data_IF_664246918522
#
_entry.id   IF_664246918522
#
_cell.length_a   1.000
_cell.length_b   1.000
_cell.length_c   1.000
_cell.angle_alpha   90.00
_cell.angle_beta   90.00
_cell.angle_gamma   90.00
#
_symmetry.space_group_name_H-M   'P 1'
#
loop_
_entity.id
_entity.type
_entity.pdbx_description
1 polymer ?
#
# COMPACT_ATOMS: atom_id res chain seq x y z
N UNK A 1 10.89 -16.67 -7.87
CA UNK A 1 9.45 -15.78 -7.34
C UNK A 1 8.34 -16.25 -6.57
N UNK A 2 7.98 -15.88 -5.25
CA UNK A 2 7.16 -16.65 -4.70
C UNK A 2 5.64 -16.34 -5.68
N UNK A 3 4.98 -17.27 -5.67
CA UNK A 3 3.63 -17.24 -6.52
C UNK A 3 2.46 -16.80 -5.41
N UNK A 4 1.78 -16.11 -5.46
CA UNK A 4 0.64 -15.19 -4.23
C UNK A 4 -0.85 -15.61 -4.95
N UNK A 5 -1.38 -16.24 -3.66
CA UNK A 5 -2.71 -16.27 -4.29
C UNK A 5 -3.79 -14.66 -3.97
N UNK A 6 -4.21 -14.09 -4.74
CA UNK A 6 -4.49 -12.69 -4.74
C UNK A 6 -6.21 -12.73 -4.64
N UNK A 7 -6.91 -13.82 -4.85
CA UNK A 7 -8.47 -14.23 -4.60
C UNK A 7 -9.13 -13.28 -3.65
N UNK A 8 -8.56 -14.10 -2.40
CA UNK A 8 -9.43 -12.87 -1.29
C UNK A 8 -9.26 -11.52 -1.57
N UNK A 9 -8.19 -11.43 -1.54
CA UNK A 9 -7.17 -9.80 -1.73
C UNK A 9 -8.36 -9.14 -2.55
N UNK A 10 -8.25 -9.99 -3.79
CA UNK A 10 -9.38 -9.19 -5.26
C UNK A 10 -10.87 -8.80 -4.69
N UNK A 11 -11.23 -9.72 -4.07
CA UNK A 11 -12.57 -9.80 -3.47
C UNK A 11 -12.98 -8.68 -2.36
N UNK A 12 -12.05 -8.94 -1.38
CA UNK A 12 -11.53 -7.70 -0.31
C UNK A 12 -12.02 -6.43 -1.24
N UNK A 13 -11.16 -5.94 -2.20
CA UNK A 13 -11.49 -4.44 -2.91
C UNK A 13 -12.72 -4.70 -3.87
N UNK A 14 -12.82 -5.76 -4.15
CA UNK A 14 -14.53 -5.73 -5.07
C UNK A 14 -15.43 -5.27 -4.14
N UNK A 15 -15.74 -5.54 -2.83
CA UNK A 15 -16.40 -5.49 -1.92
C UNK A 15 -16.15 -3.98 -1.45
N UNK A 16 -15.60 -3.26 -1.69
CA UNK A 16 -15.13 -1.84 -1.89
C UNK A 16 -15.40 -1.02 -2.84
N UNK A 17 -15.60 -1.50 -3.83
CA UNK A 17 -16.25 -0.82 -5.10
C UNK A 17 -15.12 -0.74 -5.74
N UNK A 18 -14.00 -1.32 -5.66
CA UNK A 18 -12.57 -1.03 -6.34
C UNK A 18 -12.06 -2.20 -7.22
N UNK A 19 -11.90 -2.23 -8.27
CA UNK A 19 -11.15 -3.16 -8.77
C UNK A 19 -9.87 -3.22 -9.81
N UNK A 20 -9.15 -4.08 -8.64
CA UNK A 20 -7.76 -3.74 -9.50
C UNK A 20 -6.88 -4.57 -10.93
N UNK A 21 -6.60 -3.72 -11.50
CA UNK A 21 -5.73 -4.05 -12.92
C UNK A 21 -4.75 -5.25 -12.56
N UNK A 22 -4.07 -6.00 -13.23
CA UNK A 22 -3.00 -6.79 -13.08
C UNK A 22 -1.79 -6.20 -12.96
N UNK A 23 -1.52 -4.96 -13.24
CA UNK A 23 -0.87 -3.93 -12.81
C UNK A 23 -0.51 -3.87 -11.69
N UNK A 24 -1.65 -3.23 -11.05
CA UNK A 24 -2.17 -2.76 -9.70
C UNK A 24 -1.74 -3.63 -8.53
N UNK A 25 -2.09 -5.06 -9.13
CA UNK A 25 -1.84 -6.47 -8.25
C UNK A 25 -0.57 -6.30 -7.78
N UNK A 26 0.34 -6.41 -9.19
CA UNK A 26 1.55 -6.97 -8.94
C UNK A 26 2.63 -5.62 -8.24
N UNK A 27 2.27 -4.55 -8.34
CA UNK A 27 2.68 -3.41 -7.61
C UNK A 27 2.30 -3.80 -6.18
N UNK A 28 1.46 -4.73 -5.61
CA UNK A 28 0.66 -4.19 -4.24
C UNK A 28 1.87 -5.70 -3.68
N UNK A 29 2.02 -6.93 -4.60
CA UNK A 29 2.92 -7.93 -4.02
C UNK A 29 4.50 -7.76 -4.35
N UNK A 30 4.56 -6.43 -4.95
CA UNK A 30 6.11 -6.01 -4.90
C UNK A 30 6.20 -5.48 -3.50
N UNK A 31 5.19 -4.63 -3.01
CA UNK A 31 5.41 -3.85 -2.24
C UNK A 31 5.35 -4.52 -1.26
N UNK A 32 4.45 -5.60 -0.75
CA UNK A 32 4.65 -6.57 0.43
C UNK A 32 5.81 -7.34 0.19
N UNK A 33 6.56 -7.49 -0.69
CA UNK A 33 8.10 -8.49 -1.12
C UNK A 33 8.67 -7.30 -0.17
N UNK A 34 9.06 -6.17 -0.58
CA UNK A 34 10.24 -5.03 0.12
C UNK A 34 9.84 -4.77 1.51
N UNK A 35 8.27 -4.67 1.35
CA UNK A 35 7.84 -4.21 3.09
C UNK A 35 8.12 -5.53 4.19
N UNK A 36 8.44 -7.18 3.58
CA UNK A 36 8.95 -8.28 4.28
C UNK A 36 10.33 -8.07 4.45
N UNK A 37 11.37 -7.53 3.45
CA UNK A 37 12.58 -7.52 3.15
C UNK A 37 13.31 -6.58 4.28
N UNK A 38 12.72 -5.31 4.02
CA UNK A 38 13.38 -3.83 4.64
C UNK A 38 12.78 -4.21 6.11
N UNK A 39 11.86 -4.72 6.71
CA UNK A 39 11.10 -4.76 7.95
C UNK A 39 12.24 -6.27 8.60
N UNK A 40 12.91 -7.03 8.11
CA UNK A 40 13.69 -7.53 8.72
C UNK A 40 15.44 -6.96 9.71
N UNK A 41 14.82 -5.71 9.02
CA UNK A 41 16.12 -4.48 9.71
C UNK A 41 15.69 -3.91 10.12
N UNK A 42 14.62 -3.00 9.83
CA UNK A 42 14.30 -1.39 10.35
C UNK A 42 12.47 -1.87 11.13
N UNK A 43 12.42 -2.93 11.52
CA UNK A 43 10.84 -2.97 11.85
C UNK A 43 9.81 -1.49 11.85
N UNK A 44 9.60 -2.01 10.19
CA UNK A 44 8.74 -1.16 9.79
C UNK A 44 7.07 -1.44 10.39
N UNK A 45 6.78 -2.71 10.85
CA UNK A 45 5.45 -3.47 10.93
C UNK A 45 5.68 -4.38 12.01
N UNK A 46 4.74 -4.63 12.74
CA UNK A 46 4.89 -5.67 13.26
C UNK A 46 3.88 -6.97 12.66
N UNK A 47 3.43 -6.72 11.23
CA UNK A 47 2.64 -7.55 10.66
C UNK A 47 3.53 -7.72 9.41
N UNK A 48 3.77 -8.98 9.42
CA UNK A 48 4.78 -9.40 8.28
C UNK A 48 3.97 -11.29 7.37
N UNK A 49 3.15 -11.31 7.68
CA UNK A 49 1.89 -12.90 7.18
C UNK A 49 1.48 -12.30 5.92
N UNK A 50 1.26 -12.97 4.82
CA UNK A 50 0.71 -12.47 3.90
C UNK A 50 -0.56 -12.21 3.97
N UNK A 51 -1.64 -12.85 4.43
CA UNK A 51 -2.87 -12.48 4.12
C UNK A 51 -3.04 -11.80 5.90
N UNK A 52 -2.36 -11.44 6.72
CA UNK A 52 -2.58 -9.95 7.37
C UNK A 52 -1.90 -9.02 6.72
N UNK A 53 -1.18 -8.48 6.26
CA UNK A 53 -0.35 -7.36 5.54
C UNK A 53 -1.94 -7.38 4.16
N UNK A 54 -1.55 -7.93 3.58
CA UNK A 54 -3.49 -7.54 2.44
C UNK A 54 -4.64 -7.30 3.07
N UNK A 55 -4.48 -7.72 4.28
CA UNK A 55 -6.42 -7.41 5.34
C UNK A 55 -5.87 -5.67 5.79
N UNK A 56 -5.08 -5.97 6.88
CA UNK A 56 -5.30 -4.75 7.88
C UNK A 56 -3.98 -3.81 7.04
N UNK A 57 -3.07 -3.98 6.30
CA UNK A 57 -2.70 -2.75 5.75
C UNK A 57 -3.09 -2.31 4.61
N UNK A 58 -3.47 -3.23 3.80
CA UNK A 58 -3.79 -2.44 2.00
C UNK A 58 -5.71 -2.62 2.01
N UNK A 59 -6.15 -4.24 2.61
CA UNK A 59 -7.37 -3.44 2.07
C UNK A 59 -8.23 -2.52 3.15
N UNK A 60 -6.94 -2.12 4.20
CA UNK A 60 -7.42 -1.17 5.33
C UNK A 60 -7.03 0.28 4.88
N UNK A 61 -6.01 0.21 3.99
CA UNK A 61 -6.41 1.47 3.62
C UNK A 61 -7.07 2.02 2.53
N UNK A 62 -7.23 0.78 1.58
CA UNK A 62 -8.22 1.46 0.30
C UNK A 62 -9.36 1.65 1.17
N UNK A 63 -9.99 0.98 2.37
CA UNK A 63 -11.36 1.55 2.88
C UNK A 63 -11.73 2.98 3.26
N UNK A 64 -10.83 3.50 3.01
CA UNK A 64 -10.59 4.83 3.06
C UNK A 64 -11.40 5.72 2.15
N UNK A 65 -11.89 4.73 1.09
CA UNK A 65 -12.54 5.25 -0.10
C UNK A 65 -13.75 5.11 0.16
N UNK A 66 -14.66 4.32 0.93
CA UNK A 66 -15.54 4.41 1.74
C UNK A 66 -16.36 5.72 1.98
N UNK A 67 -15.27 6.85 2.79
CA UNK A 67 -15.19 7.68 3.84
C UNK A 67 -15.16 8.94 2.68
N UNK A 68 -14.19 8.75 2.27
CA UNK A 68 -13.70 10.48 0.88
C UNK A 68 -13.74 9.45 -0.33
N UNK A 69 -14.56 10.58 -0.97
CA UNK A 69 -14.21 10.08 -2.74
C UNK A 69 -12.94 10.50 -3.54
N UNK A 70 -12.07 9.24 -3.25
CA UNK A 70 -10.85 8.82 -4.09
C UNK A 70 -10.93 8.86 -5.30
N UNK A 71 -12.17 8.76 -5.94
CA UNK A 71 -11.51 8.89 -7.45
C UNK A 71 -11.80 9.87 -8.50
N UNK A 72 -11.45 11.02 -7.44
CA UNK A 72 -11.51 12.35 -8.56
C UNK A 72 -9.74 12.60 -8.05
N UNK A 73 -9.01 13.83 -8.95
CA UNK A 73 -7.84 14.15 -8.74
C UNK A 73 -7.63 14.92 -7.56
N UNK A 74 -7.63 14.03 -6.53
CA UNK A 74 -7.50 15.00 -4.94
C UNK A 74 -5.59 14.99 -4.70
N UNK A 75 -5.90 15.81 -3.82
CA UNK A 75 -4.05 15.74 -3.36
C UNK A 75 -4.52 15.47 -1.95
N UNK A 76 -3.86 14.38 -1.50
CA UNK A 76 -3.89 13.59 -0.27
C UNK A 76 -2.31 13.83 0.28
N UNK A 77 -2.03 13.90 1.67
CA UNK A 77 -0.54 14.16 2.40
C UNK A 77 -0.95 12.93 3.70
N UNK A 78 -0.17 12.63 3.50
CA UNK A 78 -0.09 11.25 4.74
C UNK A 78 1.25 11.46 5.52
N UNK A 79 0.75 12.05 6.62
CA UNK A 79 1.49 12.69 7.68
C UNK A 79 1.98 11.09 8.75
N UNK A 80 3.18 10.99 9.02
CA UNK A 80 3.68 10.21 9.69
C UNK A 80 3.73 8.66 9.28
N UNK A 81 3.50 8.53 8.16
CA UNK A 81 3.25 7.87 6.94
C UNK A 81 3.86 6.31 7.38
N UNK A 82 4.64 5.82 8.21
CA UNK A 82 5.56 4.91 8.46
C UNK A 82 5.83 4.05 7.23
N UNK A 83 5.14 3.01 7.12
CA UNK A 83 5.76 2.01 6.17
C UNK A 83 5.11 2.44 4.72
N UNK A 84 4.08 3.40 4.82
CA UNK A 84 3.56 4.06 3.70
C UNK A 84 2.27 3.58 3.48
N UNK A 85 1.27 3.62 4.72
CA UNK A 85 -0.23 3.10 5.06
C UNK A 85 -0.33 4.58 5.58
N UNK A 86 -1.99 4.97 5.31
CA UNK A 86 -2.47 4.53 3.91
C UNK A 86 -2.05 5.37 2.95
N UNK A 87 -0.96 6.18 2.95
CA UNK A 87 -0.91 7.07 1.35
C UNK A 87 -0.54 6.40 0.04
N UNK A 88 0.84 5.48 0.43
CA UNK A 88 1.27 4.42 -0.58
C UNK A 88 0.30 3.22 -1.41
N UNK A 89 -0.75 2.94 -0.60
CA UNK A 89 -1.70 1.76 -0.96
C UNK A 89 -2.71 2.62 -1.80
N UNK A 90 -3.04 3.75 -1.08
CA UNK A 90 -4.03 4.43 -1.87
C UNK A 90 -3.49 5.36 -3.35
N UNK A 91 -2.50 5.03 -3.56
CA UNK A 91 -1.90 5.67 -4.51
C UNK A 91 -2.28 4.65 -5.49
N UNK A 92 -1.69 3.26 -5.40
CA UNK A 92 -1.46 2.13 -5.96
C UNK A 92 -3.09 1.54 -6.80
N UNK A 93 -3.91 1.68 -5.40
CA UNK A 93 -5.20 1.82 -6.06
C UNK A 93 -6.00 2.99 -6.78
N UNK A 94 -5.22 4.14 -6.56
CA UNK A 94 -6.00 4.85 -7.30
C UNK A 94 -5.16 6.03 -7.72
N UNK A 95 -4.12 5.60 -9.14
CA UNK A 95 -3.47 6.26 -9.48
C UNK A 95 -3.41 7.79 -10.02
N UNK A 96 -4.83 8.33 -10.20
CA UNK A 96 -5.19 9.52 -10.34
C UNK A 96 -4.90 10.55 -8.60
N UNK A 97 -4.62 9.96 -7.90
CA UNK A 97 -4.24 10.54 -6.41
C UNK A 97 -3.13 11.53 -6.47
N UNK A 98 -2.99 12.50 -6.25
CA UNK A 98 -1.31 12.86 -6.07
C UNK A 98 -1.17 12.94 -4.11
N UNK A 99 -0.43 12.11 -3.88
CA UNK A 99 -0.24 12.07 -2.61
C UNK A 99 1.48 12.17 -2.50
N UNK A 100 1.47 12.52 -0.88
CA UNK A 100 2.88 13.06 -0.39
C UNK A 100 2.89 12.25 0.46
N UNK A 101 3.75 11.53 1.15
CA UNK A 101 4.35 11.12 2.19
C UNK A 101 5.38 11.28 2.85
N UNK A 102 4.72 11.80 3.99
CA UNK A 102 5.66 12.23 5.00
C UNK A 102 6.24 11.26 6.79
N UNK A 103 7.49 11.78 7.31
CA UNK A 103 7.37 10.82 8.26
C UNK A 103 8.73 11.73 8.19
N UNK A 104 9.77 11.67 9.76
CA UNK A 104 10.64 12.50 10.64
C UNK A 104 11.48 11.15 10.68
N UNK A 105 11.53 10.18 10.10
CA UNK A 105 12.94 9.21 9.89
C UNK A 105 13.25 8.99 8.78
N UNK A 106 14.67 9.22 8.35
CA UNK A 106 14.96 8.78 7.50
C UNK A 106 15.35 7.29 6.98
N UNK A 107 15.41 6.06 7.77
CA UNK A 107 15.15 5.21 7.30
C UNK A 107 14.28 4.89 6.52
N UNK A 108 12.59 5.38 7.30
CA UNK A 108 11.61 4.94 6.33
C UNK A 108 11.37 5.65 4.84
N UNK A 109 11.80 6.99 4.98
CA UNK A 109 11.99 7.61 3.78
C UNK A 109 12.53 7.23 2.77
N UNK A 110 13.99 6.29 3.32
CA UNK A 110 14.42 5.89 2.32
C UNK A 110 14.12 4.43 2.03
N UNK A 111 12.96 3.63 2.73
CA UNK A 111 12.38 2.72 2.01
C UNK A 111 11.37 3.43 1.39
N UNK A 112 10.76 3.92 1.27
CA UNK A 112 9.62 4.40 0.21
C UNK A 112 9.87 5.12 -0.72
N UNK A 113 11.58 5.93 -1.03
CA UNK A 113 11.75 5.88 -1.72
C UNK A 113 12.28 4.95 -3.09
N UNK A 114 12.70 4.05 -2.01
CA UNK A 114 13.09 2.72 -2.80
C UNK A 114 11.54 1.95 -3.49
N UNK A 115 10.76 1.77 -2.67
CA UNK A 115 9.33 0.98 -3.24
C UNK A 115 8.99 2.17 -4.21
N UNK A 116 8.77 3.21 -4.12
CA UNK A 116 8.72 4.07 -4.89
C UNK A 116 8.97 4.17 -6.58
N UNK A 117 10.37 4.14 -6.43
CA UNK A 117 11.04 3.23 -7.72
C UNK A 117 10.52 2.35 -8.30
N UNK A 118 10.86 1.20 -7.69
CA UNK A 118 10.21 0.22 -7.74
C UNK A 118 9.28 -0.20 -8.37
N UNK A 119 8.15 0.72 -8.11
CA UNK A 119 6.98 0.74 -9.04
C UNK A 119 6.84 1.21 -9.85
#
# INVERSE_FOLDING_TARGET
MAEYNTEQFEKDCKALGVTLSDEQIRQFLKYFEMLVEWNEVMNLTAITEYDEVMKKHFVDSISLCKAYDVTQNKIVIDVGTGAGFPGLALKIAFPNLQVTLLDSLNKRINFLNEVISAL
#
